data_IF_566407885294
#
_entry.id   IF_566407885294
#
_cell.length_a   1.000
_cell.length_b   1.000
_cell.length_c   1.000
_cell.angle_alpha   90.00
_cell.angle_beta   90.00
_cell.angle_gamma   90.00
#
_symmetry.space_group_name_H-M   'P 1'
#
loop_
_entity.id
_entity.type
_entity.pdbx_description
1 polymer ?
#
# COMPACT_ATOMS: atom_id res chain seq x y z
N UNK A 1 6.79 -0.98 9.00
CA UNK A 1 5.48 -0.83 8.07
C UNK A 1 4.98 -2.19 7.61
N UNK A 2 3.86 -2.35 7.62
CA UNK A 2 3.00 -3.32 7.30
C UNK A 2 2.72 -3.09 6.21
N UNK A 3 2.07 -4.09 5.15
CA UNK A 3 1.71 -3.22 3.97
C UNK A 3 0.42 -4.81 3.87
N UNK A 4 -0.53 -4.71 4.01
CA UNK A 4 -1.34 -6.35 3.50
C UNK A 4 -2.35 -6.17 2.38
N UNK A 5 -2.74 -6.73 1.60
CA UNK A 5 -3.47 -6.60 0.21
C UNK A 5 -4.47 -8.02 0.24
N UNK A 6 -5.45 -7.76 0.11
CA UNK A 6 -6.58 -8.70 0.50
C UNK A 6 -7.55 -8.28 -1.50
N UNK A 7 -8.14 -9.12 -1.79
CA UNK A 7 -9.10 -8.99 -2.63
C UNK A 7 -10.41 -7.92 -2.44
N UNK A 8 -10.61 -7.41 -3.47
CA UNK A 8 -11.21 -6.31 -3.71
C UNK A 8 -12.58 -6.03 -4.87
N UNK A 9 -13.33 -5.24 -4.97
CA UNK A 9 -13.95 -5.20 -6.70
C UNK A 9 -13.30 -3.53 -6.95
N UNK A 10 -13.02 -3.16 -6.13
CA UNK A 10 -12.18 -1.75 -6.52
C UNK A 10 -11.10 -1.37 -5.30
N UNK A 11 -10.26 -0.05 -5.98
CA UNK A 11 -8.90 -0.44 -5.22
C UNK A 11 -9.36 0.91 -4.13
N UNK A 12 -8.95 0.22 -3.07
CA UNK A 12 -9.12 0.89 -1.97
C UNK A 12 -7.95 0.74 -1.28
N UNK A 13 -7.25 2.10 -0.55
CA UNK A 13 -5.94 2.46 0.31
C UNK A 13 -6.75 2.39 1.62
N UNK A 14 -6.13 1.69 2.73
CA UNK A 14 -6.69 1.71 4.09
C UNK A 14 -5.17 2.27 4.90
N UNK A 15 -5.04 3.81 5.56
CA UNK A 15 -4.03 3.59 6.54
C UNK A 15 -4.09 3.71 8.03
N UNK A 16 -3.45 2.41 8.22
CA UNK A 16 -3.63 2.53 9.78
C UNK A 16 -2.41 3.29 10.47
N UNK A 17 -2.05 4.46 10.94
CA UNK A 17 -1.04 4.87 11.70
C UNK A 17 -1.56 5.96 12.92
N UNK A 18 -0.82 6.66 13.58
CA UNK A 18 -0.95 7.55 14.53
C UNK A 18 -2.12 8.47 14.19
N UNK A 19 -2.57 9.25 14.70
CA UNK A 19 -3.15 10.58 14.12
C UNK A 19 -2.55 11.57 13.43
N UNK A 20 -1.55 11.69 13.67
CA UNK A 20 -0.85 12.73 13.64
C UNK A 20 0.11 12.47 12.37
N UNK A 21 0.27 10.97 12.62
CA UNK A 21 1.41 10.74 10.78
C UNK A 21 0.06 10.87 10.16
N UNK A 22 -0.76 10.12 10.14
CA UNK A 22 -1.80 10.45 9.32
C UNK A 22 -1.91 11.66 8.81
N UNK A 23 -2.28 12.14 9.63
CA UNK A 23 -2.37 14.08 9.15
C UNK A 23 -1.23 14.85 8.45
N UNK A 24 -0.26 14.56 8.97
CA UNK A 24 0.90 15.04 8.19
C UNK A 24 1.34 13.99 7.01
N UNK A 25 1.18 13.04 6.79
CA UNK A 25 1.50 12.43 5.68
C UNK A 25 0.79 11.31 5.08
N UNK A 26 -0.86 10.96 5.49
CA UNK A 26 -1.30 10.30 4.62
C UNK A 26 -2.21 10.37 3.37
N UNK A 27 -2.08 11.80 3.04
CA UNK A 27 -2.16 11.84 1.45
C UNK A 27 -0.92 11.46 0.63
N UNK A 28 0.32 11.40 0.99
CA UNK A 28 1.25 11.30 0.47
C UNK A 28 1.48 9.58 0.43
N UNK A 29 1.37 9.26 1.58
CA UNK A 29 1.49 7.72 1.63
C UNK A 29 0.21 6.68 0.75
N UNK A 30 -0.86 7.55 0.82
CA UNK A 30 -2.22 7.00 -0.43
C UNK A 30 -1.65 6.96 -1.79
N UNK A 31 -0.69 8.41 -1.97
CA UNK A 31 -0.14 8.69 -3.31
C UNK A 31 0.48 7.64 -3.75
N UNK A 32 1.67 7.24 -2.81
CA UNK A 32 2.49 6.22 -2.94
C UNK A 32 2.54 5.12 -3.22
N UNK A 33 1.16 4.69 -2.40
CA UNK A 33 0.21 3.57 -2.26
C UNK A 33 0.12 3.26 -4.12
N UNK A 34 -0.91 4.09 -4.56
CA UNK A 34 -1.97 3.59 -5.61
C UNK A 34 -1.03 3.96 -6.47
N UNK A 35 -0.45 4.53 -6.73
CA UNK A 35 1.37 4.75 -7.39
C UNK A 35 1.84 3.39 -7.92
N UNK A 36 2.33 2.86 -6.61
CA UNK A 36 2.57 1.70 -6.70
C UNK A 36 1.65 0.21 -7.45
N UNK A 37 0.76 0.42 -6.70
CA UNK A 37 -0.60 -0.73 -7.57
C UNK A 37 -0.62 -0.35 -9.09
N UNK A 38 -0.02 0.81 -9.20
CA UNK A 38 -0.91 1.78 -10.76
C UNK A 38 0.74 0.73 -11.50
N UNK A 39 1.63 0.61 -10.94
CA UNK A 39 2.81 0.23 -11.60
C UNK A 39 3.09 -0.94 -11.92
N UNK A 40 2.34 -1.85 -10.68
CA UNK A 40 2.16 -2.99 -10.68
C UNK A 40 0.86 -3.77 -11.68
N UNK A 41 0.31 -2.79 -12.32
CA UNK A 41 -1.12 -3.31 -13.44
C UNK A 41 -2.25 -3.65 -12.02
N UNK A 42 -1.99 -3.24 -10.73
CA UNK A 42 -3.92 -3.47 -10.02
C UNK A 42 -4.31 -2.36 -10.19
N UNK A 43 -6.04 -2.63 -10.23
CA UNK A 43 -7.00 -2.00 -10.09
C UNK A 43 -7.50 -2.28 -9.26
N UNK A 44 -7.88 -3.53 -8.79
CA UNK A 44 -8.70 -3.50 -7.67
C UNK A 44 -8.40 -4.62 -6.89
N UNK A 45 -7.82 -4.19 -5.26
CA UNK A 45 -7.42 -4.48 -4.74
C UNK A 45 -7.81 -3.72 -3.22
N UNK A 46 -7.83 -4.22 -2.31
CA UNK A 46 -7.94 -3.38 -1.01
C UNK A 46 -6.25 -3.62 -0.06
N UNK A 47 -5.59 -2.66 -0.26
CA UNK A 47 -4.18 -2.64 0.05
C UNK A 47 -4.39 -1.59 1.97
N UNK A 48 -3.69 -2.33 3.07
CA UNK A 48 -4.15 -1.92 4.13
C UNK A 48 -2.60 -1.46 4.69
N UNK A 49 -1.68 -0.45 4.82
CA UNK A 49 -0.76 0.21 5.29
C UNK A 49 -0.73 0.27 6.79
N UNK A 50 0.29 0.09 7.54
CA UNK A 50 0.26 0.04 8.96
C UNK A 50 2.01 0.45 9.26
N UNK A 51 1.67 1.86 9.47
CA UNK A 51 3.04 2.50 9.53
C UNK A 51 2.79 3.44 11.13
N UNK A 52 3.82 3.32 11.77
CA UNK A 52 4.49 3.24 13.35
C UNK A 52 4.96 4.82 13.24
N UNK A 53 5.95 5.07 12.04
CA UNK A 53 6.81 6.00 12.46
C UNK A 53 7.20 6.99 10.96
N UNK A 54 6.50 6.93 9.90
CA UNK A 54 6.39 7.82 9.29
C UNK A 54 7.57 7.31 8.03
N UNK A 55 6.96 6.61 7.15
CA UNK A 55 8.25 6.07 5.85
C UNK A 55 8.35 6.84 5.04
N UNK A 56 10.00 6.88 4.47
CA UNK A 56 10.15 7.38 3.31
C UNK A 56 9.09 7.01 2.25
N UNK A 57 8.82 8.06 0.93
CA UNK A 57 7.72 7.46 -0.64
C UNK A 57 8.36 6.50 -0.95
N UNK A 58 9.86 6.11 -1.23
CA UNK A 58 10.22 5.06 -2.18
C UNK A 58 10.21 4.02 -1.08
N UNK A 59 10.19 3.59 0.04
CA UNK A 59 10.27 2.52 0.91
C UNK A 59 8.56 2.12 0.42
N UNK A 60 8.03 2.93 1.43
CA UNK A 60 6.51 2.45 0.81
C UNK A 60 6.01 1.42 -0.33
N UNK A 61 6.42 3.28 -1.47
CA UNK A 61 6.12 2.28 -2.54
C UNK A 61 6.93 0.84 -3.07
N UNK A 62 7.98 0.56 -3.07
CA UNK A 62 8.97 -0.38 -2.80
C UNK A 62 8.29 -1.64 -1.81
N UNK A 63 7.37 -1.22 -0.66
CA UNK A 63 7.15 -2.72 0.16
C UNK A 63 5.86 -3.06 -0.28
N UNK A 64 4.73 -1.96 -0.83
CA UNK A 64 3.50 -2.26 -1.66
C UNK A 64 4.03 -3.28 -3.05
N UNK A 65 4.77 -2.66 -3.67
CA UNK A 65 4.89 -3.26 -4.85
C UNK A 65 5.51 -4.97 -4.58
N UNK A 66 6.48 -5.03 -3.81
CA UNK A 66 6.67 -6.15 -2.96
C UNK A 66 5.27 -7.19 -2.78
N UNK A 67 4.65 -6.51 -1.76
CA UNK A 67 3.31 -7.27 -1.13
C UNK A 67 2.24 -7.94 -2.62
N UNK A 68 2.35 -6.65 -3.00
CA UNK A 68 1.29 -6.82 -4.49
C UNK A 68 1.82 -8.18 -5.66
N UNK A 69 3.21 -8.17 -5.67
CA UNK A 69 4.02 -9.29 -6.43
C UNK A 69 3.29 -10.80 -5.65
N UNK A 70 3.75 -10.57 -4.48
CA UNK A 70 3.14 -11.87 -3.95
C UNK A 70 1.88 -12.22 -3.89
N UNK A 71 1.29 -11.20 -3.92
CA UNK A 71 -0.72 -11.60 -4.22
C UNK A 71 -0.54 -12.12 -5.26
N UNK A 72 -0.37 -11.31 -6.19
CA UNK A 72 0.04 -11.76 -7.84
C UNK A 72 0.35 -13.13 -8.36
N UNK A 73 1.72 -13.22 -7.57
CA UNK A 73 2.67 -14.49 -7.98
C UNK A 73 2.04 -15.82 -7.32
N UNK A 74 1.81 -15.35 -6.12
CA UNK A 74 1.58 -16.65 -4.76
C UNK A 74 1.56 -17.46 -4.90
N UNK A 75 -0.14 -17.27 -6.14
CA UNK A 75 -0.92 -18.58 -6.06
C UNK A 75 -0.22 -19.36 -7.22
N UNK A 76 0.35 -18.73 -8.12
CA UNK A 76 0.70 -19.20 -9.42
C UNK A 76 2.57 -19.22 -9.27
N UNK A 77 3.12 -19.45 -8.11
CA UNK A 77 4.32 -20.12 -7.87
C UNK A 77 3.96 -21.51 -7.13
#
# INVERSE_FOLDING_TARGET
>A
MLVTVSPAEELTVKLLAKPIIAKQFGAQIERAVRQAAADEGVDAARIEVRDGGGALDFAIRARVRCALRRAKGGAAS
#
